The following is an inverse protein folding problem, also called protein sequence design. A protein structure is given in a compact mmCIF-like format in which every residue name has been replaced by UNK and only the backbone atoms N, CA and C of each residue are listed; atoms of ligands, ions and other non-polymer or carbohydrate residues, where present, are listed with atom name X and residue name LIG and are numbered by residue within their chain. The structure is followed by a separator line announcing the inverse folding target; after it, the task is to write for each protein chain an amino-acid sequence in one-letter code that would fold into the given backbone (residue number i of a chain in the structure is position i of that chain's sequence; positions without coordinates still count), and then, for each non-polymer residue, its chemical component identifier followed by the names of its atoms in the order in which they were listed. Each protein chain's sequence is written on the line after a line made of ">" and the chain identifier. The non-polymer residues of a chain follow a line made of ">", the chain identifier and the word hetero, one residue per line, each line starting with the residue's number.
data_IF_637711905623
#
_entry.id   IF_637711905623
#
_cell.length_a   1.000
_cell.length_b   1.000
_cell.length_c   1.000
_cell.angle_alpha   90.00
_cell.angle_beta   90.00
_cell.angle_gamma   90.00
#
_symmetry.space_group_name_H-M   'P 1'
#
loop_
_entity.id
_entity.type
_entity.pdbx_description
1 polymer ?
#
# COMPACT_ATOMS: atom_id res chain seq x y z
N UNK A 1 -9.02 6.33 2.46
CA UNK A 1 -8.03 5.54 3.08
C UNK A 1 -8.39 4.00 3.84
N UNK A 2 -8.23 3.33 3.74
CA UNK A 2 -8.98 1.80 4.82
C UNK A 2 -7.82 1.74 5.16
N UNK A 3 -8.57 1.01 6.92
CA UNK A 3 -7.15 0.68 8.11
C UNK A 3 -7.91 -0.17 8.29
N UNK A 4 -6.92 -1.38 8.67
CA UNK A 4 -7.14 -3.00 8.76
C UNK A 4 -6.32 -2.90 10.13
N UNK A 5 -6.94 -3.60 11.22
CA UNK A 5 -6.21 -4.07 12.21
C UNK A 5 -6.23 -5.63 12.72
N UNK A 6 -4.97 -6.20 13.01
CA UNK A 6 -5.47 -7.48 12.92
C UNK A 6 -5.40 -7.76 14.62
N UNK A 7 -6.11 -8.57 14.66
CA UNK A 7 -6.46 -8.50 16.78
C UNK A 7 -5.39 -9.00 17.07
N UNK A 8 -4.56 -8.83 18.42
CA UNK A 8 -3.55 -9.15 19.35
C UNK A 8 -4.63 -10.48 20.48
N UNK A 9 -4.31 -11.35 20.30
CA UNK A 9 -4.43 -11.98 21.28
C UNK A 9 -4.18 -11.85 22.86
N UNK A 10 -4.32 -11.03 23.45
CA UNK A 10 -4.35 -10.77 24.85
C UNK A 10 -3.03 -10.26 25.61
N UNK A 11 -2.33 -10.05 24.37
CA UNK A 11 -0.98 -9.46 25.15
C UNK A 11 -0.89 -7.99 24.22
N UNK A 12 -0.29 -7.07 25.44
CA UNK A 12 -0.22 -5.99 25.17
C UNK A 12 0.94 -5.66 25.04
N UNK A 13 1.67 -6.56 25.08
CA UNK A 13 3.81 -6.29 25.12
C UNK A 13 4.32 -6.20 24.06
N UNK A 14 3.54 -6.71 22.58
CA UNK A 14 4.01 -6.19 21.11
C UNK A 14 3.91 -5.10 20.65
N UNK A 15 4.88 -4.94 20.40
CA UNK A 15 5.35 -3.35 19.60
C UNK A 15 3.95 -3.45 18.54
N UNK A 16 3.31 -2.12 18.09
CA UNK A 16 2.40 -2.09 16.98
C UNK A 16 3.59 -1.34 16.10
N UNK A 17 3.12 -2.50 14.73
CA UNK A 17 3.93 -1.54 13.92
C UNK A 17 2.87 -1.66 12.81
N UNK A 18 3.06 -0.46 12.13
CA UNK A 18 2.19 0.61 10.77
C UNK A 18 2.66 0.16 9.52
N UNK A 19 2.30 -0.62 8.53
CA UNK A 19 2.50 -0.92 7.19
C UNK A 19 1.86 -0.48 6.17
N UNK A 20 2.14 0.45 5.56
CA UNK A 20 1.59 0.98 4.45
C UNK A 20 1.35 0.49 2.83
N UNK A 21 0.16 0.80 2.54
CA UNK A 21 0.22 0.58 1.20
C UNK A 21 -0.35 1.49 0.50
N UNK A 22 0.72 2.25 -0.65
CA UNK A 22 0.71 3.56 -1.20
C UNK A 22 0.99 3.84 -2.46
N UNK A 23 0.60 4.73 -3.27
CA UNK A 23 1.00 4.89 -4.87
C UNK A 23 0.48 6.14 -4.90
N UNK A 24 0.92 6.96 -6.40
CA UNK A 24 0.41 8.23 -6.46
C UNK A 24 -0.24 8.17 -7.75
N UNK A 25 -0.87 9.41 -8.05
CA UNK A 25 -1.77 9.18 -9.17
C UNK A 25 -0.87 10.07 -10.20
N UNK A 26 -1.28 9.04 -11.71
CA UNK A 26 -0.66 9.83 -13.19
C UNK A 26 -0.71 11.18 -13.23
N UNK A 27 -0.69 12.25 -13.95
CA UNK A 27 -0.88 13.09 -14.17
C UNK A 27 -1.41 14.27 -13.08
N UNK A 28 -0.67 14.42 -12.38
CA UNK A 28 -0.39 15.03 -11.40
C UNK A 28 0.81 15.63 -11.17
N UNK A 29 0.75 16.45 -9.78
CA UNK A 29 1.98 17.46 -9.89
C UNK A 29 3.03 15.95 -8.92
N UNK A 30 4.40 15.93 -10.13
CA UNK A 30 5.50 15.02 -9.76
C UNK A 30 6.37 15.79 -8.53
N UNK A 31 6.64 16.85 -7.91
CA UNK A 31 7.39 17.24 -7.25
C UNK A 31 6.81 17.05 -6.20
N UNK A 32 5.35 16.05 -5.77
CA UNK A 32 4.59 16.29 -4.71
C UNK A 32 5.39 14.62 -4.35
N UNK A 33 6.02 13.66 -5.22
CA UNK A 33 5.82 12.23 -5.15
C UNK A 33 6.92 11.77 -4.24
N UNK A 34 8.24 12.35 -4.12
CA UNK A 34 9.20 11.87 -3.30
C UNK A 34 8.68 12.72 -1.57
N UNK A 35 7.95 13.84 -1.58
CA UNK A 35 7.42 14.02 -0.19
C UNK A 35 6.49 13.50 0.22
N UNK A 36 5.65 12.61 -0.65
CA UNK A 36 4.88 11.40 -0.18
C UNK A 36 5.65 10.69 0.30
N UNK A 37 6.37 10.02 -0.32
CA UNK A 37 7.57 8.85 -0.10
C UNK A 37 8.15 9.48 1.45
N UNK A 38 8.70 10.44 1.84
CA UNK A 38 9.07 10.74 2.59
C UNK A 38 8.81 10.89 3.84
N UNK A 39 7.34 11.19 3.69
CA UNK A 39 6.01 11.75 4.79
C UNK A 39 6.04 10.40 5.41
N UNK A 40 5.66 9.32 4.35
CA UNK A 40 5.01 8.33 4.79
C UNK A 40 6.17 7.03 5.55
N UNK A 41 7.23 7.62 4.67
CA UNK A 41 8.70 6.68 5.36
C UNK A 41 8.58 7.11 7.00
N UNK A 42 8.81 8.44 7.23
CA UNK A 42 8.92 8.95 8.65
C UNK A 42 7.75 8.37 9.71
N UNK A 43 6.41 7.79 9.36
CA UNK A 43 5.55 7.19 10.05
C UNK A 43 5.45 5.82 10.26
N UNK A 44 5.63 5.14 9.40
CA UNK A 44 5.58 3.57 8.95
C UNK A 44 6.67 2.76 9.44
N UNK A 45 6.77 1.38 9.47
CA UNK A 45 7.50 0.58 9.74
C UNK A 45 7.95 0.25 8.91
N UNK A 46 6.94 -0.06 7.78
CA UNK A 46 6.98 -1.39 6.48
C UNK A 46 6.15 -0.61 5.37
N UNK A 47 6.53 -0.19 3.96
CA UNK A 47 6.26 -0.07 3.07
C UNK A 47 5.72 -0.58 1.84
N UNK A 48 5.12 -0.24 1.18
CA UNK A 48 4.49 -1.27 -0.03
C UNK A 48 4.19 -0.40 -1.15
N UNK A 49 4.71 0.22 -1.78
CA UNK A 49 4.82 0.92 -3.23
C UNK A 49 3.70 0.52 -4.46
N UNK A 50 2.85 0.74 -4.82
CA UNK A 50 2.18 0.13 -5.92
C UNK A 50 1.47 1.17 -6.80
N UNK A 51 0.60 0.42 -7.81
CA UNK A 51 0.26 1.25 -8.62
C UNK A 51 -1.33 1.79 -8.16
N UNK A 52 -1.68 3.12 -8.73
CA UNK A 52 -2.64 3.88 -7.99
C UNK A 52 -2.88 5.03 -9.71
N UNK A 53 -4.23 4.72 -10.62
CA UNK A 53 -4.50 5.77 -11.45
C UNK A 53 -3.09 6.12 -12.36
N UNK A 54 -2.28 5.31 -13.10
CA UNK A 54 -0.85 6.23 -13.88
C UNK A 54 -1.67 6.51 -14.90
N UNK A 55 -2.96 6.79 -15.32
CA UNK A 55 -3.44 7.57 -16.76
C UNK A 55 -2.72 6.93 -17.42
N UNK A 56 -2.08 7.94 -18.09
CA UNK A 56 -0.93 7.74 -19.48
C UNK A 56 0.50 7.79 -18.94
N UNK A 57 0.79 7.74 -17.71
CA UNK A 57 2.26 7.53 -17.34
C UNK A 57 2.71 6.96 -17.28
N UNK A 58 3.88 6.01 -16.76
CA UNK A 58 4.70 4.94 -16.75
C UNK A 58 4.70 5.03 -15.37
N UNK A 59 3.53 3.62 -14.96
CA UNK A 59 3.67 3.41 -13.48
C UNK A 59 4.72 3.10 -12.51
N UNK A 60 5.66 2.82 -13.31
CA UNK A 60 7.06 2.58 -12.55
C UNK A 60 7.79 3.61 -11.95
N UNK A 61 7.66 4.65 -13.27
CA UNK A 61 8.50 5.89 -13.37
C UNK A 61 7.68 6.35 -11.85
N UNK A 62 6.36 6.51 -11.81
CA UNK A 62 5.73 6.87 -10.72
C UNK A 62 6.08 6.39 -8.89
N UNK A 63 5.73 5.03 -9.40
CA UNK A 63 6.30 4.22 -8.21
C UNK A 63 8.27 4.66 -7.58
N UNK A 64 8.80 4.97 -8.77
CA UNK A 64 10.28 5.04 -8.55
C UNK A 64 10.39 6.59 -8.07
N UNK A 65 9.94 7.27 -8.74
CA UNK A 65 9.78 8.65 -7.79
C UNK A 65 8.74 9.14 -6.36
N UNK A 66 8.33 8.03 -6.20
CA UNK A 66 8.08 8.49 -4.82
C UNK A 66 8.80 7.45 -3.72
N UNK A 67 9.82 7.03 -4.30
CA UNK A 67 10.65 6.12 -3.80
C UNK A 67 11.70 6.87 -3.43
N UNK A 68 12.12 7.89 -4.41
CA UNK A 68 13.27 8.81 -4.02
C UNK A 68 13.42 9.77 -2.55
N UNK A 69 11.60 9.82 -1.95
CA UNK A 69 11.77 9.98 -0.66
C UNK A 69 12.04 9.30 0.26
N UNK A 70 11.69 8.13 0.18
CA UNK A 70 12.21 7.01 1.52
C UNK A 70 13.76 7.09 1.88
N UNK A 71 14.16 7.54 2.52
CA UNK A 71 15.66 7.60 3.63
C UNK A 71 16.12 6.35 4.05
N UNK A 72 14.80 5.87 5.25
CA UNK A 72 14.82 5.28 6.39
C UNK A 72 14.78 3.59 6.41
N UNK A 73 14.44 3.25 5.00
CA UNK A 73 14.09 1.93 4.70
C UNK A 73 15.24 1.35 3.69
N UNK A 74 15.31 0.43 3.67
CA UNK A 74 16.02 -0.62 2.13
C UNK A 74 15.08 -1.64 1.74
N UNK A 75 15.12 -1.56 0.50
CA UNK A 75 14.43 -1.67 -0.42
C UNK A 75 14.38 -3.63 -0.54
N UNK A 76 13.40 -4.06 -0.11
CA UNK A 76 13.48 -5.81 -0.03
C UNK A 76 13.24 -6.00 1.36
N UNK A 77 13.56 -5.35 2.06
CA UNK A 77 13.54 -5.72 3.42
C UNK A 77 12.55 -5.22 4.38
N UNK A 78 12.24 -3.64 4.16
CA UNK A 78 11.05 -2.78 5.45
C UNK A 78 10.82 -1.92 3.84
N UNK A 79 11.03 -1.70 2.65
CA UNK A 79 9.77 -1.51 1.65
C UNK A 79 10.23 -2.30 0.19
N UNK A 80 8.98 -1.96 -0.32
CA UNK A 80 8.72 -3.19 -1.49
C UNK A 80 7.92 -1.90 -2.45
N UNK A 81 8.58 -2.75 -4.01
CA UNK A 81 7.69 -1.82 -4.74
C UNK A 81 7.09 -3.34 -5.49
N UNK A 82 5.78 -2.85 -5.56
CA UNK A 82 5.44 -4.22 -6.04
C UNK A 82 3.78 -3.36 -6.66
N UNK A 83 3.95 -3.94 -8.44
CA UNK A 83 3.47 -2.98 -9.51
C UNK A 83 1.73 -3.47 -9.04
N UNK A 84 1.47 -4.81 -9.19
CA UNK A 84 -0.05 -5.15 -8.84
C UNK A 84 -0.61 -4.81 -7.48
N UNK A 85 -1.61 -3.56 -7.87
CA UNK A 85 -1.97 -3.42 -6.64
C UNK A 85 -2.90 -4.30 -5.69
N UNK A 86 -3.02 -5.98 -5.98
CA UNK A 86 -3.90 -6.92 -5.34
C UNK A 86 -2.63 -7.57 -4.47
N UNK A 87 -1.57 -7.73 -5.38
CA UNK A 87 -0.49 -8.32 -4.58
C UNK A 87 -0.11 -7.54 -3.88
N UNK A 88 0.34 -6.16 -3.84
CA UNK A 88 0.55 -5.22 -2.78
C UNK A 88 -0.04 -5.23 -1.34
N UNK A 89 -1.51 -5.38 -1.46
CA UNK A 89 -2.60 -5.50 -0.38
C UNK A 89 -1.74 -6.76 0.32
N UNK A 90 -2.12 -8.14 -0.65
CA UNK A 90 -1.80 -9.54 0.17
C UNK A 90 -0.34 -9.37 0.57
N UNK A 91 0.97 -8.85 0.02
CA UNK A 91 2.20 -8.81 0.96
C UNK A 91 1.78 -7.84 2.43
N UNK A 92 0.89 -7.10 2.37
CA UNK A 92 0.73 -6.47 3.96
C UNK A 92 0.10 -6.79 4.73
N UNK A 93 -1.01 -7.57 3.86
CA UNK A 93 -1.84 -8.55 5.27
C UNK A 93 -0.77 -9.74 5.72
N UNK A 94 -0.10 -10.28 4.46
CA UNK A 94 1.33 -11.59 4.94
C UNK A 94 2.02 -10.74 5.98
N UNK A 95 2.27 -9.94 6.02
CA UNK A 95 3.27 -9.03 6.79
C UNK A 95 2.59 -8.84 8.18
N UNK A 96 1.36 -8.62 8.62
CA UNK A 96 1.15 -7.84 9.43
C UNK A 96 0.93 -8.95 10.61
N UNK A 97 1.42 -8.93 11.51
CA UNK A 97 0.82 -9.84 13.11
C UNK A 97 -0.24 -9.11 13.42
N UNK A 98 -0.30 -10.12 15.04
CA UNK A 98 -1.33 -9.87 15.48
C UNK A 98 -0.86 -8.43 16.70
N UNK A 99 -2.05 -7.48 16.40
CA UNK A 99 -1.80 -6.12 17.23
C UNK A 99 -1.14 -4.98 15.61
N UNK A 100 -0.82 -4.98 14.49
CA UNK A 100 -0.42 -4.34 13.44
C UNK A 100 -1.83 -3.64 12.94
N UNK A 101 -1.13 -3.00 12.46
CA UNK A 101 -2.16 -1.98 11.52
C UNK A 101 -1.83 -1.82 10.07
N UNK A 102 -2.45 -2.23 9.23
CA UNK A 102 -2.22 -1.67 7.58
C UNK A 102 -3.17 -0.98 7.12
N UNK A 103 -2.16 0.45 6.53
CA UNK A 103 -2.58 1.38 6.23
C UNK A 103 -3.51 1.14 4.61
N UNK A 104 -4.16 1.29 3.65
CA UNK A 104 -4.57 1.35 2.16
C UNK A 104 -4.66 2.14 2.02
N UNK A 105 -4.01 3.18 0.91
CA UNK A 105 -4.40 4.44 0.66
C UNK A 105 -4.06 4.54 -0.64
N UNK A 106 -4.85 6.09 -1.24
CA UNK A 106 -5.29 6.34 -2.83
C UNK A 106 -6.48 5.95 -3.22
N UNK A 107 -7.36 4.98 -3.08
CA UNK A 107 -7.98 4.41 -3.91
C UNK A 107 -9.61 4.86 -2.90
N UNK A 108 -9.34 4.49 -1.79
CA UNK A 108 -10.20 4.55 -0.39
C UNK A 108 -11.35 3.62 -1.26
N UNK A 109 -12.50 4.37 -1.49
CA UNK A 109 -14.07 4.03 -1.67
C UNK A 109 -14.20 3.89 -3.12
N UNK A 110 -13.05 4.24 -3.79
CA UNK A 110 -13.40 4.51 -5.38
C UNK A 110 -13.70 2.67 -5.66
N UNK A 111 -14.72 3.14 -6.92
CA UNK A 111 -15.17 1.86 -7.53
C UNK A 111 -13.73 0.92 -8.88
N UNK A 112 -13.21 2.11 -9.32
CA UNK A 112 -12.24 1.95 -10.87
C UNK A 112 -11.16 2.57 -10.45
N UNK A 113 -10.14 2.12 -10.88
CA UNK A 113 -8.81 2.18 -11.77
C UNK A 113 -8.37 2.72 -12.69
N UNK A 114 -7.87 3.79 -13.15
CA UNK A 114 -7.40 4.41 -14.85
C UNK A 114 -6.10 3.70 -14.83
N UNK A 115 -6.50 2.87 -15.73
CA UNK A 115 -5.27 2.52 -15.95
C UNK A 115 -4.82 2.96 -17.86
N UNK A 116 -4.05 3.79 -18.20
CA UNK A 116 -4.39 4.70 -19.63
C UNK A 116 -5.41 5.17 -19.52
N UNK A 117 -6.20 4.75 -20.77
CA UNK A 117 -7.16 5.45 -21.06
C UNK A 117 -8.61 4.57 -20.44
N UNK A 118 -8.17 3.24 -20.02
CA UNK A 118 -9.13 2.10 -19.49
C UNK A 118 -9.22 2.34 -17.96
N UNK A 119 -11.11 2.13 -17.59
CA UNK A 119 -11.26 2.61 -16.29
C UNK A 119 -11.97 0.82 -15.98
N UNK A 120 -10.71 0.77 -15.44
CA UNK A 120 -10.61 -0.91 -14.79
C UNK A 120 -11.94 -1.01 -13.51
N UNK A 121 -12.36 -1.75 -13.15
CA UNK A 121 -13.30 -2.28 -11.73
C UNK A 121 -12.63 -2.24 -10.65
N UNK A 122 -12.49 -1.62 -9.46
CA UNK A 122 -11.19 -1.70 -8.41
C UNK A 122 -12.66 -1.02 -7.18
N UNK A 123 -12.16 -1.73 -6.16
CA UNK A 123 -12.37 -1.45 -4.58
C UNK A 123 -11.80 -2.26 -4.04
N UNK A 124 -10.51 -1.31 -3.22
CA UNK A 124 -9.93 -1.50 -1.90
C UNK A 124 -10.39 -2.40 -1.19
N UNK A 125 -12.07 -1.69 -0.52
CA UNK A 125 -12.28 -2.95 0.31
C UNK A 125 -12.64 -4.34 0.34
N UNK A 126 -13.05 -4.51 -1.04
CA UNK A 126 -13.25 -5.79 -1.56
C UNK A 126 -12.30 -6.63 -1.44
N UNK A 127 -11.02 -5.43 -2.38
CA UNK A 127 -9.96 -6.46 -2.46
C UNK A 127 -9.23 -6.99 -1.00
N UNK A 128 -9.09 -6.28 0.01
CA UNK A 128 -8.57 -6.57 1.12
C UNK A 128 -9.24 -7.41 1.71
N UNK A 129 -10.97 -7.32 1.58
CA UNK A 129 -11.68 -8.57 2.35
C UNK A 129 -11.51 -9.57 1.51
N UNK A 130 -11.52 -9.73 0.52
CA UNK A 130 -11.12 -10.88 -0.06
C UNK A 130 -10.31 -11.90 -0.11
N UNK A 131 -9.02 -10.88 0.45
CA UNK A 131 -7.54 -11.66 0.52
C UNK A 131 -7.77 -11.56 2.05
N UNK A 132 -7.90 -11.27 2.85
CA UNK A 132 -8.27 -11.61 4.41
C UNK A 132 -9.11 -12.85 4.67
N UNK A 133 -10.23 -13.31 3.99
CA UNK A 133 -10.85 -14.28 3.51
C UNK A 133 -9.86 -15.52 3.20
N UNK A 134 -9.24 -15.30 1.88
CA UNK A 134 -8.04 -16.24 1.85
C UNK A 134 -7.13 -16.77 2.36
N UNK A 135 -6.57 -15.70 3.15
CA UNK A 135 -5.87 -15.78 4.10
C UNK A 135 -6.17 -16.88 5.75
N UNK A 136 -7.32 -16.56 6.14
CA UNK A 136 -8.05 -16.86 6.81
C UNK A 136 -8.41 -18.58 6.98
N UNK A 137 -8.66 -18.79 5.24
CA UNK A 137 -8.75 -20.47 5.26
C UNK A 137 -7.37 -21.15 4.58
N UNK A 138 -6.41 -20.15 5.03
CA UNK A 138 -5.39 -21.39 4.73
C UNK A 138 -4.47 -21.68 5.95
N UNK A 139 -4.96 -20.99 7.21
CA UNK A 139 -4.71 -21.91 8.55
C UNK A 139 -4.84 -23.07 9.02
#
# INVERSE_FOLDING_TARGET
>A
VSLIRKRSAGQNTLKTHVISVMGSCGERDRGKRPMMGEIVDKHTDLMILTNEDPYGEDPWQIINEVAKGIKHKIENENFWKIMDRREAIRKALALARPGDVVIVTGKGAEENMMVGNEKIPWNDKRVILEELSTSDSRD
#
